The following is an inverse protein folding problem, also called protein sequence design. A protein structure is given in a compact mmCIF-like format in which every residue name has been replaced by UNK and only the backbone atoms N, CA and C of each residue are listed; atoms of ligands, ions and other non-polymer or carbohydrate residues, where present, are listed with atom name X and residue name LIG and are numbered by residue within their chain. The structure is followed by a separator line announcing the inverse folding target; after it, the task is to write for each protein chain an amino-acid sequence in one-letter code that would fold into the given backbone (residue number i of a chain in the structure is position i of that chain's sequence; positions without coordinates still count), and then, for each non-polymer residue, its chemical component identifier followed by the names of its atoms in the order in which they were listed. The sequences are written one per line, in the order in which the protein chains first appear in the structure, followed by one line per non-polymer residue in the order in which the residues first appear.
data_IF_239800738218
#
_entry.id   IF_239800738218
#
_cell.length_a   1.000
_cell.length_b   1.000
_cell.length_c   1.000
_cell.angle_alpha   90.00
_cell.angle_beta   90.00
_cell.angle_gamma   90.00
#
_symmetry.space_group_name_H-M   'P 1'
#
loop_
_entity.id
_entity.type
_entity.pdbx_description
1 polymer ?
#
# COMPACT_ATOMS: atom_id res chain seq x y z
N UNK A 1 10.95 0.58 -8.45
CA UNK A 1 10.75 0.64 -9.51
C UNK A 1 10.50 -0.74 -10.08
N UNK A 2 11.32 -1.41 -9.99
CA UNK A 2 11.17 -3.37 -10.47
C UNK A 2 10.23 -3.53 -10.15
N UNK A 3 9.54 -3.89 -8.91
CA UNK A 3 9.00 -4.36 -8.12
C UNK A 3 7.18 -4.03 -8.29
N UNK A 4 7.28 -2.97 -8.93
CA UNK A 4 6.03 -1.54 -8.83
C UNK A 4 5.31 -2.70 -10.04
N UNK A 5 6.14 -3.27 -10.95
CA UNK A 5 5.24 -4.17 -12.46
C UNK A 5 4.73 -5.22 -12.14
N UNK A 6 4.93 -5.62 -10.42
CA UNK A 6 3.91 -6.93 -10.09
C UNK A 6 2.71 -6.50 -9.77
N UNK A 7 2.29 -5.02 -9.33
CA UNK A 7 1.27 -4.28 -8.59
C UNK A 7 0.75 -3.93 -10.08
N UNK A 8 1.02 -3.21 -10.85
CA UNK A 8 0.25 -2.60 -12.04
C UNK A 8 -0.03 -3.47 -12.62
N UNK A 9 0.59 -4.90 -12.96
CA UNK A 9 0.22 -5.98 -13.79
C UNK A 9 -0.77 -7.21 -12.99
N UNK A 10 -0.78 -7.23 -12.10
CA UNK A 10 -1.85 -7.50 -11.02
C UNK A 10 -3.34 -6.35 -11.38
N UNK A 11 -3.38 -5.35 -10.96
CA UNK A 11 -4.25 -4.50 -10.89
C UNK A 11 -4.48 -4.43 -12.44
N UNK A 12 -4.31 -4.18 -13.53
CA UNK A 12 -4.63 -4.28 -14.59
C UNK A 12 -5.45 -5.43 -15.27
N UNK A 13 -4.54 -6.55 -14.70
CA UNK A 13 -5.32 -8.31 -14.74
C UNK A 13 -6.80 -7.94 -14.30
N UNK A 14 -6.77 -8.01 -13.00
CA UNK A 14 -8.20 -7.36 -12.19
C UNK A 14 -9.24 -6.65 -12.75
N UNK A 15 -8.95 -5.51 -13.61
CA UNK A 15 -9.58 -4.52 -13.88
C UNK A 15 -9.70 -4.65 -15.86
N UNK A 16 -9.33 -6.33 -16.17
CA UNK A 16 -9.23 -5.87 -17.58
C UNK A 16 -10.31 -6.06 -18.71
N UNK A 17 -11.34 -6.51 -18.09
CA UNK A 17 -12.78 -6.80 -18.46
C UNK A 17 -13.09 -5.02 -18.75
N UNK A 18 -13.17 -4.04 -17.53
CA UNK A 18 -13.15 -2.95 -17.89
C UNK A 18 -12.67 -1.92 -18.72
N UNK A 19 -11.33 -2.37 -18.83
CA UNK A 19 -10.56 -1.75 -19.79
C UNK A 19 -10.66 -2.10 -21.32
N UNK A 20 -11.14 -2.98 -20.90
CA UNK A 20 -11.75 -3.67 -22.82
C UNK A 20 -12.76 -3.84 -23.10
N UNK A 21 -13.69 -3.05 -22.62
CA UNK A 21 -15.41 -2.71 -22.81
C UNK A 21 -15.16 -1.62 -22.82
N UNK A 22 -14.09 -0.59 -22.59
CA UNK A 22 -14.11 0.45 -22.75
C UNK A 22 -15.31 1.86 -21.97
N UNK A 23 -15.20 1.20 -20.58
CA UNK A 23 -16.00 1.41 -19.18
C UNK A 23 -14.94 2.83 -18.48
N UNK A 24 -13.74 2.24 -18.57
CA UNK A 24 -12.47 2.80 -18.04
C UNK A 24 -12.39 4.16 -18.33
N UNK A 25 -13.00 4.50 -19.49
CA UNK A 25 -13.16 6.15 -20.18
C UNK A 25 -13.73 7.02 -19.46
N UNK A 26 -14.99 6.27 -18.34
CA UNK A 26 -16.24 6.79 -17.94
C UNK A 26 -15.35 7.12 -16.53
N UNK A 27 -14.27 6.74 -16.12
CA UNK A 27 -13.67 6.65 -14.46
C UNK A 27 -13.06 8.33 -14.65
N UNK A 28 -13.24 8.94 -13.40
CA UNK A 28 -12.55 9.72 -13.05
C UNK A 28 -10.78 9.48 -12.70
N UNK A 29 -9.75 10.68 -13.17
CA UNK A 29 -8.70 10.19 -13.58
C UNK A 29 -8.04 9.39 -14.51
N UNK A 30 -7.90 10.67 -15.75
CA UNK A 30 -7.58 10.04 -17.14
C UNK A 30 -6.15 10.97 -17.24
N UNK A 31 -5.24 10.93 -16.09
CA UNK A 31 -3.96 11.60 -16.43
C UNK A 31 -3.15 10.47 -16.60
N UNK A 32 -1.77 10.65 -17.21
CA UNK A 32 -0.86 9.84 -17.65
C UNK A 32 -0.58 8.59 -16.29
N UNK A 33 -0.60 9.58 -15.26
CA UNK A 33 -0.07 8.52 -13.82
C UNK A 33 -1.19 8.24 -13.34
N UNK A 34 -2.51 8.01 -13.52
CA UNK A 34 -3.91 7.87 -13.33
C UNK A 34 -4.48 6.02 -13.66
N UNK A 35 -5.03 5.24 -12.60
CA UNK A 35 -5.19 4.36 -12.51
C UNK A 35 -5.79 3.76 -14.17
N UNK A 36 -6.85 4.21 -14.34
CA UNK A 36 -7.44 4.09 -15.79
C UNK A 36 -6.40 3.39 -16.91
N UNK A 37 -5.21 4.64 -16.88
CA UNK A 37 -3.93 4.46 -18.00
C UNK A 37 -2.79 3.71 -18.11
N UNK A 38 -2.69 3.32 -16.57
CA UNK A 38 -1.55 2.84 -15.94
C UNK A 38 -2.42 1.35 -16.09
N UNK A 39 -3.46 0.89 -15.99
CA UNK A 39 -3.81 -0.30 -16.43
C UNK A 39 -3.79 -0.58 -18.32
N UNK A 40 -4.44 0.15 -19.11
CA UNK A 40 -4.32 0.00 -20.42
C UNK A 40 -2.40 0.12 -21.12
N UNK A 41 -1.51 1.20 -20.29
CA UNK A 41 -0.13 0.70 -20.32
C UNK A 41 0.44 -0.89 -20.48
N UNK A 42 -0.07 -1.44 -18.74
CA UNK A 42 -0.20 -2.65 -18.32
C UNK A 42 -0.06 -3.88 -18.79
N UNK A 43 -0.88 -3.51 -19.70
CA UNK A 43 -1.30 -4.64 -20.73
C UNK A 43 0.18 -5.23 -21.89
N UNK A 44 1.27 -4.05 -22.18
CA UNK A 44 2.26 -4.23 -22.43
C UNK A 44 3.34 -5.06 -21.64
N UNK A 45 3.17 -5.03 -20.47
CA UNK A 45 4.16 -5.58 -19.54
C UNK A 45 4.10 -7.32 -20.07
N UNK A 46 5.58 -7.73 -20.69
CA UNK A 46 6.04 -8.76 -21.12
C UNK A 46 5.19 -10.24 -20.00
N UNK A 47 5.25 -11.21 -20.47
CA UNK A 47 5.25 -12.45 -19.47
C UNK A 47 6.60 -12.73 -18.50
N UNK A 48 7.45 -12.43 -19.21
CA UNK A 48 9.06 -12.80 -18.85
C UNK A 48 9.11 -11.61 -17.86
N UNK A 49 9.28 -10.61 -17.96
CA UNK A 49 9.06 -9.10 -17.09
C UNK A 49 8.37 -9.47 -15.91
N UNK A 50 6.98 -10.02 -15.67
CA UNK A 50 6.22 -10.38 -14.60
C UNK A 50 7.23 -11.42 -13.72
N UNK A 51 7.19 -12.84 -14.69
CA UNK A 51 8.10 -14.00 -14.38
C UNK A 51 9.07 -13.31 -13.49
N UNK A 52 9.99 -12.82 -14.15
CA UNK A 52 11.39 -12.16 -13.25
C UNK A 52 11.21 -10.78 -11.65
N UNK A 53 9.88 -10.39 -11.89
CA UNK A 53 9.43 -9.44 -10.98
C UNK A 53 9.04 -10.42 -9.80
N UNK A 54 8.75 -11.78 -10.01
CA UNK A 54 7.96 -12.81 -8.87
C UNK A 54 9.12 -13.36 -8.37
N UNK A 55 10.48 -13.26 -9.07
CA UNK A 55 11.77 -14.03 -8.51
C UNK A 55 12.17 -12.24 -7.76
N UNK A 56 12.37 -11.65 -8.31
CA UNK A 56 12.56 -10.27 -6.86
C UNK A 56 11.65 -10.39 -6.12
N UNK A 57 10.29 -10.44 -6.11
CA UNK A 57 9.62 -10.77 -5.06
C UNK A 57 10.02 -11.88 -3.90
N UNK A 58 10.49 -12.69 -4.11
CA UNK A 58 10.55 -13.94 -3.77
C UNK A 58 12.57 -13.26 -2.97
N UNK A 59 13.00 -12.81 -3.36
CA UNK A 59 14.26 -12.02 -2.53
C UNK A 59 13.77 -11.26 -2.13
N UNK A 60 13.00 -9.97 -2.15
CA UNK A 60 11.96 -9.47 -0.96
C UNK A 60 11.35 -9.74 0.04
N UNK A 61 10.66 -11.01 -0.49
CA UNK A 61 10.15 -11.81 1.09
C UNK A 61 11.04 -12.25 2.01
N UNK A 62 12.58 -12.85 1.55
CA UNK A 62 14.10 -13.52 2.42
C UNK A 62 14.17 -12.36 3.10
N UNK A 63 14.27 -11.03 2.54
CA UNK A 63 14.85 -9.81 3.67
C UNK A 63 13.87 -9.24 4.46
N UNK A 64 12.99 -9.56 3.76
CA UNK A 64 11.62 -8.73 5.32
C UNK A 64 11.51 -10.18 6.10
N UNK A 65 11.90 -11.06 5.79
CA UNK A 65 11.43 -12.41 6.58
C UNK A 65 12.97 -12.33 7.78
N UNK A 66 14.05 -11.93 6.99
CA UNK A 66 15.61 -11.67 8.20
C UNK A 66 15.31 -10.10 9.26
N UNK A 67 14.95 -9.28 8.51
CA UNK A 67 14.45 -8.11 9.75
C UNK A 67 13.53 -8.14 10.19
N UNK A 68 12.41 -8.66 10.01
CA UNK A 68 11.46 -9.00 10.86
C UNK A 68 11.41 -9.79 12.41
N UNK A 69 12.48 -11.13 11.69
CA UNK A 69 13.24 -12.22 12.92
C UNK A 69 14.13 -11.36 14.13
N UNK A 70 14.45 -9.61 13.55
CA UNK A 70 15.22 -9.36 14.90
C UNK A 70 13.63 -8.14 15.51
N UNK A 71 12.84 -8.12 14.97
CA UNK A 71 12.09 -6.55 15.21
C UNK A 71 10.33 -7.24 15.29
N UNK A 72 9.99 -7.10 16.90
CA UNK A 72 8.15 -7.53 15.99
C UNK A 72 7.51 -6.59 15.73
N UNK A 73 7.79 -4.91 15.79
CA UNK A 73 7.19 -4.12 14.97
C UNK A 73 8.38 -3.00 14.08
N UNK A 74 8.28 -2.90 13.25
CA UNK A 74 8.61 -1.11 12.58
C UNK A 74 7.48 -0.19 12.01
N UNK A 75 7.87 1.04 12.35
CA UNK A 75 7.31 2.09 12.27
C UNK A 75 7.61 2.90 10.95
N UNK A 76 6.60 3.33 10.00
CA UNK A 76 7.05 3.85 9.06
C UNK A 76 5.88 5.07 8.54
N UNK A 77 5.94 6.39 7.41
CA UNK A 77 5.17 7.10 7.05
C UNK A 77 3.70 6.36 6.04
N UNK A 78 2.95 6.89 6.23
CA UNK A 78 1.75 6.53 5.53
C UNK A 78 1.04 8.01 5.06
N UNK A 79 0.62 8.00 3.98
CA UNK A 79 1.83 7.94 2.99
C UNK A 79 3.52 8.09 2.51
N UNK A 80 4.20 8.05 1.12
CA UNK A 80 5.17 8.88 1.41
C UNK A 80 6.50 7.96 1.98
N UNK A 81 5.93 6.27 2.33
CA UNK A 81 6.74 5.29 2.24
C UNK A 81 6.94 4.19 1.01
N UNK A 82 7.69 3.62 1.29
CA UNK A 82 8.02 2.28 0.46
C UNK A 82 6.99 0.94 1.43
N UNK A 83 6.83 1.42 2.64
CA UNK A 83 5.94 0.36 3.38
C UNK A 83 5.22 -0.53 2.91
N UNK A 84 3.81 0.38 2.24
CA UNK A 84 3.02 -0.15 1.68
C UNK A 84 3.29 -1.12 0.71
N UNK A 85 3.71 -1.26 -0.49
CA UNK A 85 3.95 -1.45 -1.54
C UNK A 85 5.06 -3.05 -0.72
N UNK A 86 6.00 -2.84 -0.51
CA UNK A 86 6.72 -3.83 0.74
C UNK A 86 5.75 -5.17 1.10
N UNK A 87 4.86 -4.66 2.08
CA UNK A 87 3.57 -4.99 3.18
C UNK A 87 2.61 -5.85 1.59
N UNK A 88 2.30 -5.11 0.71
CA UNK A 88 1.61 -5.93 0.04
C UNK A 88 2.11 -7.04 -1.10
N UNK A 89 3.49 -6.58 -1.01
CA UNK A 89 4.41 -7.88 -1.84
C UNK A 89 4.43 -9.15 -0.93
N UNK A 90 4.77 -9.04 0.94
CA UNK A 90 5.42 -9.96 1.67
C UNK A 90 4.16 -10.57 2.14
N UNK A 91 3.07 -9.76 2.81
CA UNK A 91 1.87 -10.54 3.16
C UNK A 91 1.75 -10.18 4.47
N UNK A 92 2.78 -9.23 5.16
CA UNK A 92 2.72 -8.77 6.16
C UNK A 92 1.90 -8.17 7.19
N UNK A 93 1.20 -8.25 7.91
CA UNK A 93 0.45 -7.23 8.87
C UNK A 93 0.44 -5.81 9.22
N UNK A 94 -0.07 -4.72 8.83
CA UNK A 94 0.15 -3.42 8.79
C UNK A 94 -1.15 -2.87 9.60
N UNK A 95 -1.39 -1.79 10.62
CA UNK A 95 -2.55 -0.64 11.04
C UNK A 95 -1.77 0.27 10.29
N UNK A 96 -2.63 1.33 10.11
CA UNK A 96 -2.32 2.87 9.74
C UNK A 96 -3.40 3.13 11.22
N UNK A 97 -2.93 4.70 11.64
CA UNK A 97 -3.59 5.36 12.48
C UNK A 97 -3.22 6.97 12.26
N UNK A 98 -3.87 7.94 12.55
CA UNK A 98 -3.79 9.08 12.66
C UNK A 98 -3.00 9.77 13.58
N UNK A 99 -1.77 10.38 12.85
CA UNK A 99 -0.86 11.04 13.33
C UNK A 99 -0.48 12.25 13.35
N UNK A 100 -1.34 12.82 13.11
CA UNK A 100 -1.21 14.55 12.93
C UNK A 100 -1.73 15.04 11.27
N UNK A 101 -1.39 16.31 11.20
CA UNK A 101 -1.99 17.19 9.81
C UNK A 101 -0.64 17.50 9.99
N UNK A 102 -0.63 17.74 8.24
CA UNK A 102 0.26 18.98 7.31
C UNK A 102 -0.33 19.85 6.95
N UNK A 103 -0.16 21.03 7.10
CA UNK A 103 -0.98 22.02 6.11
C UNK A 103 -3.00 22.16 5.64
N UNK A 104 -2.87 21.64 7.17
CA UNK A 104 -4.32 21.03 7.31
C UNK A 104 -4.83 19.76 6.60
N UNK A 105 -3.82 19.08 6.16
CA UNK A 105 -4.28 17.34 5.43
C UNK A 105 -3.87 16.38 6.46
N UNK A 106 -4.59 15.84 7.15
CA UNK A 106 -4.77 14.33 7.73
C UNK A 106 -3.69 13.38 7.45
N UNK A 107 -2.22 13.44 8.11
CA UNK A 107 -1.24 12.61 8.33
C UNK A 107 -1.52 11.33 9.12
N UNK A 108 -1.08 9.83 8.46
CA UNK A 108 -0.95 8.92 8.85
C UNK A 108 0.46 8.07 8.98
N UNK A 109 0.36 7.40 10.06
CA UNK A 109 1.51 6.70 10.83
C UNK A 109 1.24 5.04 10.64
N UNK A 110 2.34 4.28 9.86
CA UNK A 110 1.75 2.92 9.20
C UNK A 110 2.88 1.78 11.08
N UNK A 111 2.45 1.06 11.44
CA UNK A 111 2.79 -0.15 12.29
C UNK A 111 2.76 -1.53 11.41
N UNK A 112 4.11 -2.20 11.51
CA UNK A 112 3.91 -3.74 10.86
C UNK A 112 4.44 -4.49 11.45
N UNK A 113 3.68 -5.33 11.82
CA UNK A 113 4.24 -6.64 12.34
C UNK A 113 4.45 -8.23 11.74
N UNK A 114 5.02 -8.99 12.15
CA UNK A 114 5.80 -9.83 11.61
C UNK A 114 4.44 -10.95 10.69
N UNK A 115 4.57 -11.91 10.17
CA UNK A 115 3.54 -13.27 9.31
C UNK A 115 2.66 -13.18 10.56
N UNK A 116 1.62 -13.58 10.27
CA UNK A 116 0.64 -13.69 10.90
C UNK A 116 0.55 -13.44 12.65
N UNK A 117 1.00 -12.16 13.00
CA UNK A 117 1.40 -11.50 14.26
C UNK A 117 0.76 -9.98 13.91
N UNK A 118 -0.79 -10.04 13.92
CA UNK A 118 -1.71 -9.15 13.83
C UNK A 118 -1.60 -8.37 15.22
N UNK A 119 -1.33 -9.05 16.40
CA UNK A 119 -0.90 -8.85 17.71
C UNK A 119 -0.08 -7.31 18.21
N UNK A 120 0.67 -7.91 17.81
CA UNK A 120 2.12 -6.46 18.00
C UNK A 120 1.87 -5.49 17.12
N UNK A 121 1.90 -5.47 15.82
CA UNK A 121 1.48 -3.93 15.71
C UNK A 121 -0.10 -3.63 15.86
N UNK A 122 -0.60 -4.11 16.74
CA UNK A 122 -2.21 -3.40 16.86
C UNK A 122 -1.91 -3.02 18.70
N UNK A 123 -1.27 -3.69 19.40
CA UNK A 123 -0.28 -3.45 20.58
C UNK A 123 0.08 -1.72 20.77
N UNK A 124 0.76 -1.88 19.75
CA UNK A 124 1.52 -0.84 19.55
C UNK A 124 0.80 0.61 19.26
N UNK A 125 -0.14 0.43 18.22
CA UNK A 125 -1.07 1.60 17.23
C UNK A 125 -1.57 1.54 18.36
N UNK A 126 -2.78 0.78 19.60
CA UNK A 126 -3.51 1.01 20.63
C UNK A 126 -2.51 2.14 21.69
N UNK A 127 -1.44 1.41 21.85
CA UNK A 127 -0.41 2.44 22.94
C UNK A 127 -0.59 4.28 22.34
N UNK A 128 -0.38 4.19 20.78
CA UNK A 128 0.28 5.36 20.16
C UNK A 128 -1.34 5.83 20.68
N UNK A 129 -2.41 5.19 19.96
CA UNK A 129 -3.88 6.20 20.29
C UNK A 129 -3.91 6.53 21.25
N UNK A 130 -3.53 5.48 22.75
CA UNK A 130 -3.99 6.28 23.77
C UNK A 130 -3.12 6.98 24.46
N UNK A 131 -1.57 7.40 23.58
CA UNK A 131 -0.89 8.40 24.16
C UNK A 131 -0.95 9.86 23.23
N UNK A 132 -2.30 10.05 22.48
CA UNK A 132 -2.20 11.20 21.54
C UNK A 132 -3.77 11.26 21.37
N UNK A 133 -4.27 11.94 20.54
CA UNK A 133 -5.81 12.51 20.44
C UNK A 133 -5.90 13.16 18.94
N UNK A 134 -5.08 11.79 18.51
CA UNK A 134 -5.28 12.14 16.51
C UNK A 134 -6.48 11.08 16.20
N UNK A 135 -6.92 10.43 17.01
CA UNK A 135 -8.11 9.64 16.63
C UNK A 135 -9.78 10.27 17.17
N UNK A 136 -9.33 11.61 17.87
CA UNK A 136 -10.92 11.96 18.20
C UNK A 136 -10.76 13.39 17.13
N UNK A 137 -9.75 13.81 16.58
CA UNK A 137 -9.94 14.57 15.24
C UNK A 137 -11.23 14.28 14.33
N UNK A 138 -11.90 15.19 13.76
CA UNK A 138 -12.85 14.78 12.36
C UNK A 138 -13.04 15.87 11.32
N UNK A 139 -12.68 15.74 10.57
CA UNK A 139 -12.95 17.00 9.57
C UNK A 139 -14.58 17.80 9.51
N UNK A 140 -14.80 18.67 9.86
CA UNK A 140 -15.95 19.24 9.62
C UNK A 140 -16.34 18.95 8.47
N UNK A 141 -17.63 18.15 8.51
CA UNK A 141 -17.98 17.89 7.33
C UNK A 141 -19.57 18.92 7.18
N UNK A 142 -19.52 19.95 5.87
CA UNK A 142 -19.93 20.62 5.69
C UNK A 142 -21.42 20.48 4.58
N UNK A 143 -22.58 18.57 4.73
CA UNK A 143 -22.84 18.56 3.64
C UNK A 143 -24.26 19.44 3.43
N UNK A 144 -24.22 20.90 3.57
CA UNK A 144 -25.14 21.67 3.20
C UNK A 144 -25.47 21.81 1.66
#
# INVERSE_FOLDING_TARGET
AALRVILVAEAAAAFDDLTRSGEINQLSGQEPGDWPNTFRSSRFIPAVEYIRAQRARTLLMLEMDALMSKWDVFVSPAPGSASLLITNLTGHPAVCVPCGFLKGVPQSIMFTGGLYDEGAPLRVALAFERATNWHTMHPKMDWA
#
